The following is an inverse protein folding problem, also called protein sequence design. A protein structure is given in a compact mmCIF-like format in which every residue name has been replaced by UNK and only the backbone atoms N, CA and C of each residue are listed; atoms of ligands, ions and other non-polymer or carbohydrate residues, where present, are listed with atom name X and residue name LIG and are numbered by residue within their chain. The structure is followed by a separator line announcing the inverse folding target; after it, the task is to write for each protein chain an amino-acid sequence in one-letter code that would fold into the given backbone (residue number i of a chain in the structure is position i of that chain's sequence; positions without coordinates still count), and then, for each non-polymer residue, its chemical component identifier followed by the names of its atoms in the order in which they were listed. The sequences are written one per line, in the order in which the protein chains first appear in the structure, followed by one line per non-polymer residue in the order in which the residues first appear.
data_IF_552736522886
#
_entry.id   IF_552736522886
#
_cell.length_a   1.000
_cell.length_b   1.000
_cell.length_c   1.000
_cell.angle_alpha   90.00
_cell.angle_beta   90.00
_cell.angle_gamma   90.00
#
_symmetry.space_group_name_H-M   'P 1'
#
loop_
_entity.id
_entity.type
_entity.pdbx_description
1 polymer ?
#
# COMPACT_ATOMS: atom_id res chain seq x y z
N UNK A 1 -2.60 17.75 -12.72
CA UNK A 1 -2.76 16.92 -11.80
C UNK A 1 -1.18 16.91 -11.70
N UNK A 2 -0.59 17.18 -10.24
CA UNK A 2 0.75 17.16 -10.25
C UNK A 2 1.16 15.26 -10.21
N UNK A 3 1.99 14.70 -10.60
CA UNK A 3 2.28 13.00 -10.27
C UNK A 3 2.80 12.85 -9.59
N UNK A 4 2.23 11.64 -8.44
CA UNK A 4 2.65 11.65 -7.41
C UNK A 4 3.73 11.01 -7.57
N UNK A 5 5.05 11.62 -6.76
CA UNK A 5 6.15 10.68 -6.61
C UNK A 5 6.19 9.67 -5.45
N UNK A 6 6.13 8.42 -6.38
CA UNK A 6 6.43 7.14 -5.34
C UNK A 6 8.01 7.15 -4.60
N UNK A 7 7.48 6.82 -3.85
CA UNK A 7 9.13 5.88 -3.28
C UNK A 7 9.60 4.62 -2.84
N UNK A 8 10.99 4.12 -3.06
CA UNK A 8 10.85 2.70 -2.90
C UNK A 8 10.76 1.84 -1.99
N UNK A 9 9.98 0.66 -1.77
CA UNK A 9 9.49 0.51 -0.51
C UNK A 9 11.07 0.04 0.52
N UNK A 10 12.36 -0.35 -0.51
CA UNK A 10 13.75 -0.13 -0.06
C UNK A 10 14.55 0.95 0.52
N UNK A 11 13.87 1.94 0.02
CA UNK A 11 14.62 2.98 0.91
C UNK A 11 13.87 3.53 2.25
N UNK A 12 12.53 2.63 2.43
CA UNK A 12 11.54 2.73 3.47
C UNK A 12 11.88 1.59 4.24
N UNK A 13 12.75 0.67 4.13
CA UNK A 13 12.64 -0.39 4.75
C UNK A 13 14.35 -0.60 5.30
N UNK A 14 14.84 0.41 4.82
CA UNK A 14 16.98 0.62 5.21
C UNK A 14 16.77 1.24 6.47
N UNK A 15 15.46 2.43 6.84
CA UNK A 15 15.45 3.06 8.05
C UNK A 15 14.86 2.41 9.19
N UNK A 16 14.36 1.26 8.40
CA UNK A 16 13.82 -0.18 9.66
C UNK A 16 14.76 -0.95 10.35
N UNK A 17 16.31 -1.07 9.64
CA UNK A 17 17.11 -1.72 9.64
C UNK A 17 17.61 -1.53 11.01
N UNK A 18 17.23 -2.24 12.06
CA UNK A 18 17.62 -3.51 13.29
C UNK A 18 17.00 -4.36 13.69
N UNK A 19 16.98 -5.58 12.48
CA UNK A 19 15.77 -6.16 12.38
C UNK A 19 15.87 -6.78 13.79
N UNK A 20 16.74 -6.68 14.81
CA UNK A 20 16.55 -7.70 15.94
C UNK A 20 15.75 -6.79 17.00
N UNK A 21 14.89 -5.80 16.62
CA UNK A 21 14.25 -4.79 17.51
C UNK A 21 12.71 -4.88 17.59
N UNK A 22 12.03 -5.47 16.10
CA UNK A 22 10.85 -4.96 16.03
C UNK A 22 10.44 -6.53 15.79
N UNK A 23 8.90 -6.91 15.77
CA UNK A 23 8.19 -7.65 15.30
C UNK A 23 6.94 -7.27 14.33
N UNK A 24 6.81 -8.37 13.26
CA UNK A 24 5.96 -7.84 12.69
C UNK A 24 4.28 -8.18 13.15
N UNK A 25 3.04 -6.94 13.09
CA UNK A 25 1.98 -7.02 13.60
C UNK A 25 0.78 -7.05 12.64
N UNK A 26 0.18 -7.97 12.53
CA UNK A 26 -1.06 -8.14 11.27
C UNK A 26 -1.90 -7.22 12.03
N UNK A 27 -2.29 -6.23 11.22
CA UNK A 27 -3.69 -5.15 11.44
C UNK A 27 -5.20 -5.24 10.98
N UNK A 28 -4.91 -6.73 10.25
CA UNK A 28 -6.34 -7.37 9.03
C UNK A 28 -6.23 -6.01 8.33
N UNK A 29 -7.80 -6.08 7.89
CA UNK A 29 -8.40 -5.34 6.47
C UNK A 29 -8.90 -4.03 7.21
N UNK A 30 -8.28 -3.22 6.67
CA UNK A 30 -8.39 -1.53 7.27
C UNK A 30 -8.96 -0.72 5.91
N UNK A 31 -9.56 0.23 6.30
CA UNK A 31 -9.89 1.21 5.19
C UNK A 31 -8.72 2.13 5.30
N UNK A 32 -8.47 2.16 3.99
CA UNK A 32 -7.40 3.54 3.75
C UNK A 32 -7.51 4.48 2.64
N UNK A 33 -6.58 5.50 2.87
CA UNK A 33 -7.07 6.12 1.61
C UNK A 33 -5.71 6.24 0.62
N UNK A 34 -5.93 6.44 -0.41
CA UNK A 34 -5.15 5.67 -1.48
C UNK A 34 -4.05 7.04 -1.25
N UNK A 35 -4.70 8.44 -1.25
CA UNK A 35 -3.34 9.26 -1.08
C UNK A 35 -2.17 9.16 0.28
N UNK A 36 -2.48 7.90 1.17
CA UNK A 36 -1.20 7.97 2.06
C UNK A 36 -0.72 6.41 1.88
N UNK A 37 -0.64 6.23 0.92
CA UNK A 37 0.35 5.44 -0.45
C UNK A 37 0.85 5.66 -0.66
N UNK A 38 2.60 5.97 -0.09
CA UNK A 38 3.82 6.39 -0.84
C UNK A 38 4.98 5.68 -1.65
N UNK A 39 4.55 3.95 -1.77
CA UNK A 39 5.75 3.25 -1.69
C UNK A 39 5.24 1.80 -2.41
N UNK A 40 5.79 1.46 -4.14
CA UNK A 40 5.64 0.50 -4.38
C UNK A 40 6.47 -0.58 -4.43
N UNK A 41 5.98 -1.67 -4.28
CA UNK A 41 7.25 -3.11 -3.71
C UNK A 41 7.47 -3.75 -5.20
N UNK A 42 7.10 -2.78 -6.37
CA UNK A 42 7.48 -3.55 -7.51
C UNK A 42 7.20 -2.62 -9.05
N UNK A 43 7.77 -2.54 -10.08
CA UNK A 43 7.13 -2.01 -11.11
C UNK A 43 5.94 -1.98 -11.38
N UNK A 44 5.11 -1.38 -12.27
CA UNK A 44 3.88 -1.16 -12.60
C UNK A 44 3.54 -1.86 -14.49
N UNK A 45 3.61 -3.23 -14.41
CA UNK A 45 2.75 -4.00 -15.56
C UNK A 45 1.84 -3.10 -16.13
N UNK A 46 2.12 -2.28 -17.42
CA UNK A 46 1.40 -1.60 -18.23
C UNK A 46 -0.55 -2.06 -18.78
N UNK A 47 0.27 -3.75 -18.65
CA UNK A 47 -1.21 -4.33 -19.64
C UNK A 47 -1.73 -4.13 -18.53
N UNK A 48 -1.61 -4.96 -17.04
CA UNK A 48 -2.01 -4.83 -16.23
C UNK A 48 -3.14 -3.67 -15.28
N UNK A 49 -2.12 -2.38 -15.82
CA UNK A 49 -2.67 -1.03 -15.80
C UNK A 49 -4.18 -0.68 -16.51
N UNK A 50 -3.59 -0.70 -17.89
CA UNK A 50 -4.78 -1.05 -18.89
C UNK A 50 -6.30 -1.60 -18.25
N UNK A 51 -6.01 -3.22 -18.34
CA UNK A 51 -6.94 -4.24 -17.72
C UNK A 51 -7.78 -3.15 -16.39
N UNK A 52 -7.38 -2.92 -15.21
CA UNK A 52 -7.60 -2.59 -14.49
C UNK A 52 -8.69 -1.30 -14.58
N UNK A 53 -7.24 -0.12 -14.91
CA UNK A 53 -8.39 0.90 -15.63
C UNK A 53 -9.88 0.82 -15.63
N UNK A 54 -9.69 0.42 -17.44
CA UNK A 54 -11.23 -0.44 -17.85
C UNK A 54 -12.28 -0.63 -16.91
N UNK A 55 -11.96 -2.15 -16.20
CA UNK A 55 -12.82 -2.43 -15.29
C UNK A 55 -13.16 -1.80 -14.36
N UNK A 56 -12.27 -0.46 -13.18
CA UNK A 56 -12.81 0.50 -12.87
C UNK A 56 -13.54 1.59 -13.88
N UNK A 57 -13.30 2.44 -14.63
CA UNK A 57 -14.49 2.78 -16.01
C UNK A 57 -15.87 2.23 -15.78
N UNK A 58 -15.87 0.65 -16.38
CA UNK A 58 -16.78 0.33 -16.50
C UNK A 58 -17.79 -0.56 -15.49
N UNK A 59 -17.12 -0.80 -14.63
CA UNK A 59 -18.06 -1.47 -13.00
C UNK A 59 -17.77 -0.30 -11.73
N UNK A 60 -17.42 0.71 -11.70
CA UNK A 60 -17.04 1.35 -10.75
C UNK A 60 -15.68 0.39 -10.12
N UNK A 61 -15.00 1.18 -8.92
CA UNK A 61 -14.32 0.71 -8.16
C UNK A 61 -14.63 -0.39 -7.19
N UNK A 62 -14.22 -1.34 -6.63
CA UNK A 62 -14.71 -2.80 -6.09
C UNK A 62 -13.62 -3.15 -5.59
N UNK A 63 -13.64 -3.51 -4.05
CA UNK A 63 -12.83 -3.55 -2.81
C UNK A 63 -12.93 -5.45 -3.22
N UNK A 64 -12.41 -5.60 -3.94
CA UNK A 64 -12.20 -7.18 -4.74
C UNK A 64 -11.23 -7.89 -3.84
N UNK A 65 -11.27 -8.45 -2.86
CA UNK A 65 -10.23 -9.14 -2.21
C UNK A 65 -9.25 -7.87 -1.61
N UNK A 66 -9.78 -7.49 -0.65
CA UNK A 66 -8.72 -6.35 0.12
C UNK A 66 -7.24 -7.38 0.49
N UNK A 67 -7.96 -8.80 0.77
CA UNK A 67 -6.34 -9.20 1.10
C UNK A 67 -5.21 -8.91 0.00
N UNK A 68 -5.11 -9.31 -1.17
CA UNK A 68 -4.30 -9.04 -2.30
C UNK A 68 -4.32 -7.62 -2.45
N UNK A 69 -4.39 -6.67 -1.86
CA UNK A 69 -3.48 -5.42 -1.28
C UNK A 69 -3.29 -5.23 0.05
N UNK A 70 -1.88 -5.91 -0.06
CA UNK A 70 -0.91 -5.89 1.41
C UNK A 70 -0.28 -4.67 1.17
N UNK A 71 -0.56 -4.05 2.61
CA UNK A 71 0.75 -2.54 3.11
C UNK A 71 0.94 -2.49 4.04
N UNK A 72 2.02 -2.07 4.31
CA UNK A 72 2.56 -1.66 5.20
C UNK A 72 2.72 -0.28 6.00
N UNK A 73 2.10 -0.18 7.14
CA UNK A 73 1.95 0.80 7.74
C UNK A 73 3.22 1.29 8.19
N UNK A 74 4.12 2.20 8.22
CA UNK A 74 5.18 2.93 8.36
C UNK A 74 5.06 4.02 9.76
N UNK A 75 6.11 3.72 10.04
CA UNK A 75 6.58 5.03 11.85
C UNK A 75 5.44 6.42 12.04
N UNK A 76 5.73 6.72 10.53
CA UNK A 76 4.63 7.87 10.05
C UNK A 76 3.32 8.02 9.63
N UNK A 77 3.23 7.07 9.92
CA UNK A 77 1.77 6.83 9.74
C UNK A 77 1.19 6.41 8.37
N UNK A 78 2.11 6.76 6.77
CA UNK A 78 1.71 6.30 5.82
C UNK A 78 1.90 4.86 5.40
N UNK A 79 1.67 3.91 4.12
CA UNK A 79 1.68 3.03 3.42
C UNK A 79 2.51 2.39 2.88
N UNK A 80 3.19 1.93 2.60
CA UNK A 80 3.96 1.60 1.41
C UNK A 80 3.32 0.18 1.12
N UNK A 81 3.27 -0.51 -0.32
CA UNK A 81 2.62 -1.78 -0.91
C UNK A 81 3.92 -2.55 -0.57
N UNK A 82 3.56 -4.09 0.27
CA UNK A 82 4.25 -4.79 0.68
C UNK A 82 4.40 -6.03 -0.41
N UNK A 83 2.90 -6.64 -0.34
CA UNK A 83 2.99 -6.96 -0.93
C UNK A 83 1.79 -7.60 -1.76
N UNK A 84 1.22 -8.09 -3.19
CA UNK A 84 -0.04 -7.71 -3.53
C UNK A 84 0.21 -6.28 -4.53
N UNK A 85 -1.14 -6.18 -4.47
CA UNK A 85 -1.46 -4.59 -5.03
C UNK A 85 -1.21 -3.59 -5.43
N UNK A 86 0.12 -3.18 -6.10
CA UNK A 86 0.38 -2.49 -6.53
C UNK A 86 -0.08 -1.28 -7.69
N UNK A 87 -0.38 -2.03 -8.82
CA UNK A 87 -1.61 -1.68 -9.21
C UNK A 87 -2.43 -0.90 -8.86
N UNK A 88 -3.28 -1.78 -7.77
CA UNK A 88 -4.50 -1.63 -7.43
C UNK A 88 -3.93 0.20 -6.53
N UNK A 89 -3.01 -0.05 -6.03
CA UNK A 89 -2.73 1.35 -4.82
C UNK A 89 -2.21 2.33 -6.11
N UNK A 90 -2.18 2.48 -7.41
CA UNK A 90 -1.67 3.35 -8.42
C UNK A 90 -3.02 4.00 -8.96
N UNK A 91 -3.72 2.85 -9.09
CA UNK A 91 -5.15 3.46 -9.96
C UNK A 91 -5.82 4.28 -9.07
N UNK A 92 -6.35 3.13 -8.10
CA UNK A 92 -6.83 4.60 -7.35
C UNK A 92 -6.29 5.60 -6.34
N UNK A 93 -5.43 6.06 -6.68
CA UNK A 93 -4.52 7.45 -6.15
C UNK A 93 -4.91 8.01 -7.36
N UNK A 94 -5.01 7.84 -8.56
CA UNK A 94 -4.49 8.08 -9.83
C UNK A 94 -6.33 8.50 -9.84
N UNK A 95 -6.89 7.69 -9.68
CA UNK A 95 -8.81 8.29 -10.24
C UNK A 95 -9.15 8.77 -9.05
N UNK A 96 -8.57 9.46 -8.00
CA UNK A 96 -8.91 10.09 -6.77
C UNK A 96 -10.01 9.36 -6.04
N UNK A 97 -9.82 7.80 -6.03
CA UNK A 97 -10.77 7.19 -4.88
C UNK A 97 -10.80 7.23 -3.68
N UNK A 98 -11.52 7.33 -2.90
CA UNK A 98 -11.75 8.22 -1.53
C UNK A 98 -10.69 6.88 -0.61
N UNK A 99 -11.45 6.29 -0.55
CA UNK A 99 -10.93 5.11 0.52
C UNK A 99 -11.27 3.75 -0.50
N UNK A 100 -10.09 3.27 0.19
CA UNK A 100 -10.44 1.51 -0.54
C UNK A 100 -9.84 0.70 0.88
N UNK A 101 -10.20 -0.80 0.49
CA UNK A 101 -9.91 -1.46 1.58
C UNK A 101 -8.90 -2.78 1.42
N UNK A 102 -7.63 -2.76 2.22
CA UNK A 102 -6.44 -3.28 2.27
C UNK A 102 -6.03 -3.83 3.36
N UNK A 103 -5.39 -5.37 3.15
CA UNK A 103 -4.51 -5.56 4.16
C UNK A 103 -3.28 -4.66 5.04
N UNK A 104 -3.27 -4.37 6.29
CA UNK A 104 -2.58 -3.92 6.96
C UNK A 104 -1.78 -4.59 7.91
N UNK A 105 -0.29 -4.37 7.89
CA UNK A 105 0.96 -4.76 8.82
C UNK A 105 1.54 -3.50 9.10
N UNK A 106 2.65 -3.83 10.18
CA UNK A 106 3.03 -3.29 10.71
C UNK A 106 4.34 -3.31 11.40
N UNK A 107 5.73 -3.23 11.72
CA UNK A 107 6.59 -3.32 12.43
C UNK A 107 6.45 -2.37 13.72
N UNK A 108 6.39 -2.78 15.19
CA UNK A 108 6.36 -2.14 16.13
C UNK A 108 7.56 -3.02 17.06
N UNK A 109 8.82 -1.45 17.39
CA UNK A 109 10.07 -1.75 18.64
C UNK A 109 9.51 -3.24 19.80
N UNK A 110 9.93 -3.86 19.97
CA UNK A 110 10.11 -4.81 20.73
C UNK A 110 9.58 -3.84 22.38
N UNK A 111 10.32 -3.01 22.70
CA UNK A 111 10.78 -2.15 23.77
C UNK A 111 9.23 -1.22 24.20
N UNK A 112 8.45 -0.95 23.10
CA UNK A 112 7.16 -0.22 23.05
C UNK A 112 5.74 -1.15 23.78
N UNK A 113 5.99 -2.48 23.65
CA UNK A 113 4.99 -3.46 24.34
C UNK A 113 5.14 -3.64 25.51
N UNK A 114 6.41 -3.08 26.52
CA UNK A 114 6.63 -2.87 28.33
C UNK A 114 6.15 -1.88 28.91
#
# INVERSE_FOLDING_TARGET
MSDKVWIDLDDVLEKLQDSSRYIYVDLGVQVVYPTEIVALSRELSPRKLKRLHLSVMENGWQDICPADLSLLKIPDGRYAVDDGGNHRAYISNELGIKEIKASVGTYIELYKLN
#
